data_IF_143813260111
#
_entry.id   IF_143813260111
#
_cell.length_a   1.000
_cell.length_b   1.000
_cell.length_c   1.000
_cell.angle_alpha   90.00
_cell.angle_beta   90.00
_cell.angle_gamma   90.00
#
_symmetry.space_group_name_H-M   'P 1'
#
loop_
_entity.id
_entity.type
_entity.pdbx_description
1 polymer ?
#
# COMPACT_ATOMS: atom_id res chain seq x y z
N UNK A 1 46.48 31.75 4.10
CA UNK A 1 45.64 31.62 5.16
C UNK A 1 44.25 30.92 4.87
N UNK A 2 43.94 29.81 5.65
CA UNK A 2 42.40 29.87 4.99
C UNK A 2 41.39 30.40 6.19
N UNK A 3 40.41 30.82 5.35
CA UNK A 3 39.52 31.87 6.09
C UNK A 3 38.43 30.61 6.71
N UNK A 4 38.26 31.00 8.26
CA UNK A 4 37.85 30.30 8.96
C UNK A 4 36.61 30.20 8.34
N UNK A 5 35.26 29.59 8.46
CA UNK A 5 34.07 29.77 8.13
C UNK A 5 33.10 30.62 9.39
N UNK A 6 32.48 31.28 8.88
CA UNK A 6 31.99 32.33 9.00
C UNK A 6 30.48 31.59 10.17
N UNK A 7 30.42 32.16 11.26
CA UNK A 7 29.24 31.88 12.46
C UNK A 7 28.41 31.45 11.99
N UNK A 8 27.62 32.01 10.35
CA UNK A 8 26.44 31.55 9.91
C UNK A 8 26.26 30.40 9.56
N UNK A 9 27.76 30.57 8.08
CA UNK A 9 27.91 29.07 7.59
C UNK A 9 28.13 27.56 8.59
N UNK A 10 28.82 27.54 9.89
CA UNK A 10 28.45 26.56 10.96
C UNK A 10 26.85 26.28 11.26
N UNK A 11 26.19 27.80 11.75
CA UNK A 11 24.76 27.46 11.63
C UNK A 11 23.95 26.86 11.25
N UNK A 12 24.09 27.37 9.55
CA UNK A 12 23.44 26.57 8.41
C UNK A 12 23.91 25.12 8.36
N UNK A 13 25.50 24.64 8.51
CA UNK A 13 25.67 22.84 8.88
C UNK A 13 25.15 22.35 9.73
N UNK A 14 24.73 22.47 10.55
CA UNK A 14 24.21 21.88 11.74
C UNK A 14 22.97 21.79 11.90
N UNK A 15 22.28 22.99 11.05
CA UNK A 15 20.61 22.73 10.95
C UNK A 15 20.69 21.60 9.43
N UNK A 16 21.03 22.02 8.56
CA UNK A 16 21.34 20.61 7.59
C UNK A 16 21.18 19.16 7.97
N UNK A 17 22.61 19.32 8.95
CA UNK A 17 22.85 17.99 9.61
C UNK A 17 21.76 17.54 10.54
N UNK A 18 21.10 18.13 10.84
CA UNK A 18 19.84 18.07 11.78
C UNK A 18 18.89 17.20 10.75
N UNK A 19 17.99 17.85 10.27
CA UNK A 19 17.22 17.61 9.27
C UNK A 19 17.98 16.40 8.12
N UNK A 20 19.22 16.36 8.03
CA UNK A 20 19.21 15.36 7.24
C UNK A 20 18.74 14.25 8.52
N UNK A 21 19.63 13.97 9.55
CA UNK A 21 19.81 12.57 10.50
C UNK A 21 18.07 12.53 11.13
N UNK A 22 17.31 13.24 10.45
CA UNK A 22 16.00 13.31 11.17
C UNK A 22 15.04 12.32 9.92
N UNK A 23 15.93 12.84 9.06
CA UNK A 23 14.82 12.51 7.46
C UNK A 23 15.92 11.21 7.53
N UNK A 24 16.49 10.57 7.75
CA UNK A 24 17.22 9.46 8.04
C UNK A 24 16.54 8.63 8.62
N UNK A 25 16.38 8.70 10.34
CA UNK A 25 15.87 8.31 10.57
C UNK A 25 14.00 7.70 10.56
N UNK A 26 13.64 8.98 10.21
CA UNK A 26 12.35 8.00 9.42
C UNK A 26 12.16 7.24 8.02
N UNK A 27 12.96 7.60 7.54
CA UNK A 27 13.07 6.34 6.63
C UNK A 27 13.99 4.80 6.85
N UNK A 28 14.58 4.92 7.90
CA UNK A 28 14.75 3.76 8.93
C UNK A 28 13.56 2.80 9.43
N UNK A 29 12.71 3.61 9.62
CA UNK A 29 11.58 3.79 10.48
C UNK A 29 10.35 2.97 9.70
N UNK A 30 10.86 3.70 8.66
CA UNK A 30 9.32 3.25 7.67
C UNK A 30 9.96 2.06 6.72
N UNK A 31 11.13 1.95 6.45
CA UNK A 31 11.47 -0.03 6.17
C UNK A 31 11.32 -0.69 7.07
N UNK A 32 11.41 -0.38 8.32
CA UNK A 32 11.09 -1.90 9.35
C UNK A 32 9.79 -2.07 9.13
N UNK A 33 8.65 -1.04 9.46
CA UNK A 33 7.18 -1.32 9.05
C UNK A 33 6.75 -1.46 7.89
N UNK A 34 7.66 -1.20 6.80
CA UNK A 34 7.19 -1.91 5.56
C UNK A 34 7.57 -3.31 5.23
N UNK A 35 9.11 -3.89 5.77
CA UNK A 35 9.27 -5.11 5.76
C UNK A 35 8.01 -6.60 6.77
N UNK A 36 7.72 -5.29 7.73
CA UNK A 36 6.59 -5.93 8.90
C UNK A 36 5.36 -6.44 8.04
N UNK A 37 4.98 -5.42 7.22
CA UNK A 37 4.20 -5.28 6.05
C UNK A 37 4.29 -6.57 4.74
N UNK A 38 5.33 -6.53 4.36
CA UNK A 38 5.45 -7.18 3.42
C UNK A 38 5.62 -8.83 3.63
N UNK A 39 6.00 -9.42 4.65
CA UNK A 39 6.06 -10.49 5.17
C UNK A 39 4.41 -11.04 5.64
N UNK A 40 3.53 -10.37 6.21
CA UNK A 40 2.15 -10.49 6.10
C UNK A 40 1.53 -10.46 4.09
N UNK A 41 2.02 -9.94 3.65
CA UNK A 41 1.66 -9.74 2.20
C UNK A 41 1.83 -10.77 1.54
N UNK A 42 2.90 -11.62 1.92
CA UNK A 42 3.53 -12.75 1.17
C UNK A 42 2.42 -13.87 1.76
N UNK A 43 2.54 -13.73 2.98
CA UNK A 43 1.64 -14.77 4.10
C UNK A 43 0.54 -14.96 3.22
N UNK A 44 -0.53 -13.81 3.03
CA UNK A 44 -1.69 -13.57 2.13
C UNK A 44 -2.13 -14.68 0.94
N UNK A 45 -0.97 -14.24 0.47
CA UNK A 45 -1.06 -15.37 -0.91
C UNK A 45 -0.99 -16.55 -0.93
N UNK A 46 -0.80 -17.64 0.30
CA UNK A 46 -0.85 -19.05 0.81
C UNK A 46 -2.13 -18.78 1.49
N UNK A 47 -2.97 -17.89 2.04
CA UNK A 47 -4.24 -18.37 2.36
C UNK A 47 -5.53 -18.42 1.96
N UNK A 48 -5.55 -19.73 2.12
CA UNK A 48 -7.00 -20.08 0.67
C UNK A 48 -8.32 -19.49 1.49
N UNK A 49 -8.64 -18.96 2.71
CA UNK A 49 -9.76 -18.97 3.15
C UNK A 49 -9.91 -17.08 3.05
N UNK A 50 -11.08 -16.68 2.74
CA UNK A 50 -11.60 -15.06 2.41
C UNK A 50 -11.28 -14.97 3.86
N UNK A 51 -11.76 -14.97 4.71
CA UNK A 51 -11.59 -14.23 6.08
C UNK A 51 -10.12 -14.14 6.50
N UNK A 52 -9.51 -15.30 6.52
CA UNK A 52 -7.99 -15.31 7.10
C UNK A 52 -6.99 -14.12 6.24
N UNK A 53 -7.55 -13.98 5.00
CA UNK A 53 -7.30 -13.06 3.84
C UNK A 53 -7.53 -11.59 4.65
N UNK A 54 -8.74 -11.50 4.48
CA UNK A 54 -8.89 -9.96 5.09
C UNK A 54 -8.54 -9.87 6.27
N UNK A 55 -8.60 -10.44 7.40
CA UNK A 55 -7.65 -10.40 8.66
C UNK A 55 -6.44 -9.86 8.46
N UNK A 56 -5.35 -10.66 7.76
CA UNK A 56 -4.21 -10.14 7.83
C UNK A 56 -3.96 -9.51 6.42
N UNK A 57 -4.82 -9.00 5.79
CA UNK A 57 -4.94 -7.68 5.12
C UNK A 57 -5.10 -6.09 5.62
N UNK A 58 -6.03 -6.43 6.87
CA UNK A 58 -6.05 -5.38 7.93
C UNK A 58 -4.52 -5.10 8.50
N UNK A 59 -4.00 -6.01 8.91
CA UNK A 59 -2.94 -5.66 10.11
C UNK A 59 -1.65 -5.40 8.90
N UNK A 60 -1.74 -6.29 7.69
CA UNK A 60 -1.01 -5.31 6.80
C UNK A 60 -0.78 -3.89 6.08
N UNK A 61 -2.30 -3.78 6.23
CA UNK A 61 -2.37 -2.38 5.83
C UNK A 61 -1.55 -1.07 6.90
N UNK A 62 -2.25 -1.51 8.18
CA UNK A 62 -1.72 -0.44 9.26
C UNK A 62 -0.43 -0.35 9.44
N UNK A 63 0.42 -1.53 9.30
CA UNK A 63 1.99 -1.25 8.56
C UNK A 63 2.62 -0.37 7.65
N UNK A 64 1.44 -0.38 6.58
CA UNK A 64 2.16 0.06 4.96
C UNK A 64 1.15 1.58 5.22
N UNK A 65 0.37 2.12 6.36
CA UNK A 65 0.11 3.26 6.34
C UNK A 65 0.77 4.03 6.94
N UNK A 66 1.67 3.34 7.86
CA UNK A 66 3.06 3.96 8.92
C UNK A 66 4.52 4.36 8.23
N UNK A 67 4.26 3.04 7.32
CA UNK A 67 5.43 2.80 6.65
C UNK A 67 5.21 4.27 4.81
N UNK A 68 4.25 4.53 4.68
CA UNK A 68 3.86 5.32 3.45
C UNK A 68 4.11 7.10 4.06
N UNK A 69 3.54 7.03 5.30
CA UNK A 69 3.53 8.57 6.30
C UNK A 69 4.78 8.61 6.22
N UNK A 70 5.50 7.76 6.55
CA UNK A 70 6.95 7.82 6.99
C UNK A 70 8.08 8.43 5.60
N UNK A 71 7.72 8.00 5.09
CA UNK A 71 8.42 8.80 3.31
C UNK A 71 7.48 9.47 2.64
N UNK A 72 6.72 9.62 2.85
CA UNK A 72 5.47 10.94 2.38
C UNK A 72 5.05 10.19 1.11
N UNK A 73 4.29 9.17 0.91
CA UNK A 73 3.58 8.46 -0.36
C UNK A 73 2.06 8.56 0.44
N UNK A 74 1.59 9.58 0.34
CA UNK A 74 0.13 9.81 0.75
C UNK A 74 -0.87 9.37 -0.10
N UNK A 75 -0.87 9.19 -1.19
CA UNK A 75 -1.81 8.41 -2.05
C UNK A 75 -2.60 6.81 -1.89
N UNK A 76 -0.81 6.05 -1.24
CA UNK A 76 -0.84 5.14 -0.32
C UNK A 76 -1.64 4.88 0.76
N UNK A 77 -0.81 6.06 1.50
CA UNK A 77 -1.86 5.99 2.61
C UNK A 77 -2.83 6.16 3.15
N UNK A 78 -3.63 6.81 2.01
CA UNK A 78 -4.76 7.18 1.80
C UNK A 78 -5.79 5.52 1.28
N UNK A 79 -5.20 4.80 0.36
CA UNK A 79 -5.55 4.06 -0.36
C UNK A 79 -5.61 2.83 0.98
N UNK A 80 -4.59 2.52 2.00
CA UNK A 80 -4.53 1.50 2.87
C UNK A 80 -5.92 2.49 3.98
N UNK A 81 -6.03 2.94 3.84
CA UNK A 81 -7.30 3.60 5.48
C UNK A 81 -8.43 3.11 4.80
N UNK A 82 -8.62 3.63 3.95
CA UNK A 82 -9.95 3.05 2.87
C UNK A 82 -10.15 1.62 2.82
N UNK A 83 -9.17 0.75 2.25
CA UNK A 83 -9.26 -0.40 2.14
C UNK A 83 -9.35 -1.11 3.78
N UNK A 84 -8.64 -0.88 4.27
CA UNK A 84 -9.00 -0.87 5.66
C UNK A 84 -10.52 -1.14 6.72
N UNK A 85 -11.07 -0.20 6.35
CA UNK A 85 -12.23 0.57 6.74
C UNK A 85 -13.19 -0.71 5.85
N UNK A 86 -13.25 -0.92 4.45
CA UNK A 86 -13.60 -1.95 3.70
C UNK A 86 -13.58 -3.02 3.89
N UNK A 87 -12.23 -3.99 4.15
CA UNK A 87 -11.91 -5.26 4.68
C UNK A 87 -12.71 -5.32 5.78
N UNK A 88 -12.91 -4.77 7.04
CA UNK A 88 -13.39 -4.50 8.27
C UNK A 88 -14.91 -4.92 8.01
N UNK A 89 -15.33 -3.91 7.17
CA UNK A 89 -17.31 -3.43 7.01
C UNK A 89 -17.11 -5.13 6.29
N UNK A 90 -16.62 -5.55 5.55
CA UNK A 90 -16.43 -7.19 4.90
C UNK A 90 -16.28 -8.10 5.70
N UNK A 91 -16.28 -8.16 6.83
CA UNK A 91 -15.84 -8.97 8.18
C UNK A 91 -17.05 -9.24 8.44
N UNK A 92 -17.65 -8.03 8.79
CA UNK A 92 -18.91 -7.61 9.95
C UNK A 92 -20.42 -7.78 8.69
N UNK A 93 -20.36 -7.54 7.43
CA UNK A 93 -21.43 -7.68 7.04
C UNK A 93 -21.29 -8.69 5.47
N UNK A 94 -22.25 -9.03 4.59
CA UNK A 94 -22.23 -9.49 3.11
C UNK A 94 -22.18 -8.16 2.66
N UNK A 95 -20.97 -8.27 1.89
CA UNK A 95 -20.62 -7.15 0.80
C UNK A 95 -21.87 -7.48 -0.49
N UNK A 96 -22.46 -6.49 -0.39
CA UNK A 96 -23.78 -6.68 -1.43
C UNK A 96 -23.33 -5.43 -2.57
N UNK A 97 -23.76 -5.63 -3.73
CA UNK A 97 -23.42 -4.14 -5.02
C UNK A 97 -23.50 -2.93 -4.60
N UNK A 98 -24.63 -1.96 -3.79
CA UNK A 98 -24.68 -1.26 -3.18
C UNK A 98 -22.82 -0.85 -2.25
N UNK A 99 -22.76 -1.58 -1.60
CA UNK A 99 -21.47 -1.35 -0.50
C UNK A 99 -20.54 -1.35 -1.60
N UNK A 100 -20.54 -1.98 -2.31
CA UNK A 100 -18.96 -2.03 -3.39
C UNK A 100 -18.96 -0.54 -3.91
N UNK A 101 -20.18 -0.20 -4.85
CA UNK A 101 -20.22 1.19 -5.28
C UNK A 101 -19.97 2.67 -4.22
N UNK A 102 -20.38 2.14 -3.06
CA UNK A 102 -20.02 3.16 -1.88
C UNK A 102 -18.56 2.99 -1.72
N UNK A 103 -17.67 2.03 -1.82
CA UNK A 103 -16.52 1.99 -1.08
C UNK A 103 -15.81 2.65 -2.42
N UNK A 104 -16.25 2.39 -3.89
CA UNK A 104 -15.05 2.71 -4.93
C UNK A 104 -15.32 4.23 -5.09
N UNK A 105 -16.33 4.72 -4.61
CA UNK A 105 -16.94 6.23 -4.96
C UNK A 105 -16.07 6.69 -3.70
N UNK A 106 -15.95 6.62 -2.29
CA UNK A 106 -15.30 7.01 -1.27
C UNK A 106 -13.77 6.98 -1.62
N UNK A 107 -13.14 5.94 -2.05
CA UNK A 107 -12.33 5.84 -2.53
C UNK A 107 -11.14 6.55 -3.66
N UNK A 108 -12.61 6.95 -4.33
CA UNK A 108 -12.14 7.84 -5.45
C UNK A 108 -12.01 9.14 -4.92
N UNK A 109 -13.19 9.69 -3.85
CA UNK A 109 -13.66 11.25 -3.31
C UNK A 109 -11.96 11.07 -2.56
N UNK A 110 -11.31 10.40 -1.91
CA UNK A 110 -10.56 10.37 -0.78
C UNK A 110 -9.33 10.52 -1.29
N UNK A 111 -8.85 9.75 -2.33
CA UNK A 111 -7.77 9.98 -3.42
C UNK A 111 -8.11 11.17 -3.79
N UNK A 112 -9.30 11.59 -4.81
CA UNK A 112 -9.08 12.89 -5.46
C UNK A 112 -8.67 14.54 -4.62
N UNK A 113 -9.41 14.13 -3.44
CA UNK A 113 -9.28 15.37 -2.22
C UNK A 113 -7.82 15.21 -1.53
N UNK A 114 -7.37 13.97 -1.67
CA UNK A 114 -5.40 13.91 -0.96
C UNK A 114 -4.64 14.37 -2.25
N UNK A 115 -4.94 14.25 -3.22
CA UNK A 115 -3.90 14.59 -4.70
C UNK A 115 -3.97 16.24 -5.09
N UNK A 116 -5.37 16.83 -4.73
CA UNK A 116 -5.48 18.26 -5.29
C UNK A 116 -5.94 18.94 -3.99
N UNK A 117 -5.74 18.25 -3.02
CA UNK A 117 -6.24 19.54 -1.76
C UNK A 117 -6.30 19.44 -0.35
N UNK A 118 -4.42 18.96 -0.55
CA UNK A 118 -3.55 19.11 0.42
C UNK A 118 -4.26 18.47 2.01
N UNK A 119 -4.60 18.08 2.47
CA UNK A 119 -5.06 17.77 3.82
C UNK A 119 -4.21 17.36 4.95
N UNK A 120 -3.23 17.24 4.52
CA UNK A 120 -1.75 16.67 5.06
C UNK A 120 -0.31 17.48 4.77
N UNK A 121 -0.59 18.92 5.21
CA UNK A 121 0.16 19.67 5.12
C UNK A 121 1.17 19.32 6.29
N UNK A 122 1.26 18.50 7.08
CA UNK A 122 2.10 18.00 8.10
C UNK A 122 2.98 16.99 7.47
N UNK A 123 3.05 16.63 6.26
CA UNK A 123 3.70 14.66 5.45
C UNK A 123 4.89 15.75 4.63
N UNK A 124 5.85 14.90 4.17
CA UNK A 124 7.16 15.63 3.76
C UNK A 124 6.94 15.31 2.35
N UNK A 125 6.14 15.37 1.76
CA UNK A 125 5.98 15.60 0.16
C UNK A 125 4.79 15.81 -0.28
N UNK A 126 4.34 16.50 -1.12
CA UNK A 126 3.13 16.85 -2.15
C UNK A 126 2.79 15.75 -2.68
N UNK A 127 1.44 15.79 -2.57
CA UNK A 127 0.66 15.01 -3.10
C UNK A 127 0.71 15.23 -4.43
N UNK A 128 0.76 14.77 -5.52
CA UNK A 128 0.36 14.78 -7.42
C UNK A 128 1.82 14.94 -8.28
N UNK A 129 2.74 14.77 -7.06
CA UNK A 129 4.06 14.79 -7.57
C UNK A 129 4.42 13.99 -9.17
N UNK A 130 3.73 12.73 -9.03
CA UNK A 130 3.76 12.04 -10.05
C UNK A 130 2.75 11.82 -11.45
N UNK A 131 1.69 12.35 -11.03
CA UNK A 131 0.75 12.83 -11.92
C UNK A 131 -0.65 11.67 -11.29
N UNK A 132 -0.43 11.13 -13.07
CA UNK A 132 -1.42 9.89 -13.12
C UNK A 132 -0.70 8.18 -12.22
N UNK A 133 -0.22 9.05 -12.03
CA UNK A 133 0.79 7.51 -11.11
C UNK A 133 0.29 7.29 -9.24
N UNK A 134 0.28 8.53 -8.87
CA UNK A 134 -0.34 8.79 -7.78
C UNK A 134 -1.99 7.63 -7.84
N UNK A 135 -2.57 7.95 -9.09
CA UNK A 135 -3.67 7.05 -8.51
C UNK A 135 -3.95 5.56 -8.80
N UNK A 136 -2.46 4.72 -8.97
CA UNK A 136 -2.53 3.59 -8.73
C UNK A 136 -2.94 2.76 -7.61
N UNK A 137 -2.55 3.68 -6.31
CA UNK A 137 -3.39 2.88 -5.13
C UNK A 137 -4.69 2.95 -5.14
N UNK A 138 -5.56 3.27 -6.18
CA UNK A 138 -7.08 3.49 -6.18
C UNK A 138 -7.78 2.70 -7.39
N UNK A 139 -6.45 2.37 -8.18
CA UNK A 139 -6.78 1.29 -8.99
C UNK A 139 -6.26 -0.11 -8.33
N UNK A 140 -5.69 -0.11 -7.57
CA UNK A 140 -5.27 -1.31 -6.56
C UNK A 140 -6.68 -1.57 -5.66
N UNK A 141 -7.16 -0.79 -5.27
CA UNK A 141 -8.45 -0.45 -4.44
C UNK A 141 -9.81 -1.12 -4.61
N UNK A 142 -9.98 -0.15 -6.20
CA UNK A 142 -11.26 -0.69 -6.99
C UNK A 142 -10.50 -2.22 -7.42
N UNK A 143 -10.05 -3.44 -7.94
CA UNK A 143 -9.44 -4.20 -7.88
C UNK A 143 -9.93 -5.32 -7.64
N UNK A 144 -9.70 -4.78 -6.35
CA UNK A 144 -9.85 -5.91 -5.12
C UNK A 144 -11.53 -5.45 -4.44
N UNK A 145 -11.81 -4.27 -4.62
CA UNK A 145 -13.40 -4.42 -4.13
C UNK A 145 -13.72 -5.09 -5.33
N UNK A 146 -13.93 -4.91 -6.44
CA UNK A 146 -14.35 -5.63 -7.27
C UNK A 146 -14.65 -7.08 -7.58
N UNK A 147 -13.54 -7.67 -7.15
CA UNK A 147 -13.43 -9.11 -6.87
C UNK A 147 -14.08 -9.57 -5.64
N UNK A 148 -13.72 -8.84 -4.69
CA UNK A 148 -13.94 -9.38 -2.98
C UNK A 148 -15.43 -10.10 -2.85
N UNK A 149 -16.68 -9.83 -3.88
CA UNK A 149 -17.74 -10.35 -3.92
C UNK A 149 -17.81 -11.89 -4.88
N UNK A 150 -17.14 -11.87 -5.44
CA UNK A 150 -16.99 -12.89 -6.44
C UNK A 150 -17.01 -14.43 -5.22
N UNK A 151 -17.75 -15.50 -5.49
CA UNK A 151 -17.75 -16.49 -4.87
C UNK A 151 -16.68 -17.05 -5.64
N UNK A 152 -16.30 -16.85 -6.87
CA UNK A 152 -14.65 -17.93 -7.38
C UNK A 152 -13.81 -17.44 -6.36
N UNK A 153 -12.96 -18.66 -5.70
CA UNK A 153 -11.74 -17.34 -5.40
C UNK A 153 -10.67 -17.59 -6.17
N UNK A 154 -10.89 -18.09 -7.71
CA UNK A 154 -10.03 -17.71 -8.77
C UNK A 154 -10.04 -16.76 -9.02
N UNK A 155 -11.23 -15.88 -8.84
CA UNK A 155 -11.45 -14.17 -9.44
C UNK A 155 -10.89 -13.05 -8.33
N UNK A 156 -11.19 -13.60 -6.77
CA UNK A 156 -10.61 -13.07 -6.06
C UNK A 156 -9.12 -12.56 -5.75
N UNK A 157 -8.12 -14.00 -5.96
CA UNK A 157 -6.85 -14.04 -6.73
C UNK A 157 -6.72 -13.21 -7.32
N UNK A 158 -7.20 -13.08 -8.74
CA UNK A 158 -7.36 -12.67 -9.99
C UNK A 158 -6.72 -10.97 -9.85
N UNK A 159 -7.87 -10.73 -8.64
CA UNK A 159 -7.92 -8.76 -8.35
C UNK A 159 -6.79 -8.92 -7.39
N UNK A 160 -6.52 -9.62 -6.72
CA UNK A 160 -5.41 -9.37 -5.60
C UNK A 160 -3.81 -9.59 -6.10
N UNK A 161 -3.57 -10.12 -7.66
CA UNK A 161 -2.75 -9.83 -8.67
C UNK A 161 -2.34 -8.55 -9.06
N UNK A 162 -3.88 -8.27 -9.97
CA UNK A 162 -4.13 -6.75 -10.63
C UNK A 162 -3.45 -5.91 -9.51
N UNK A 163 -4.03 -5.67 -8.26
CA UNK A 163 -3.87 -5.17 -6.73
C UNK A 163 -2.11 -4.63 -6.75
N UNK A 164 -1.44 -6.18 -6.48
CA UNK A 164 -0.09 -6.42 -6.92
C UNK A 164 0.88 -5.76 -8.23
N UNK A 165 0.48 -5.49 -8.95
CA UNK A 165 0.65 -4.97 -10.68
C UNK A 165 0.38 -3.47 -9.81
N UNK A 166 -0.43 -2.89 -9.43
CA UNK A 166 -0.71 -1.71 -9.31
C UNK A 166 0.30 -1.23 -8.19
N UNK A 167 -0.05 -1.81 -7.09
CA UNK A 167 1.17 -1.35 -6.03
C UNK A 167 2.64 -1.28 -6.29
N UNK A 168 3.17 -2.33 -6.68
CA UNK A 168 4.37 -2.82 -7.31
C UNK A 168 4.81 -1.50 -8.38
N UNK A 169 4.37 -1.42 -9.02
CA UNK A 169 4.27 0.14 -10.37
C UNK A 169 4.23 1.04 -9.67
N UNK A 170 3.38 1.24 -8.67
CA UNK A 170 3.78 2.50 -7.71
C UNK A 170 5.11 2.99 -6.78
N UNK A 171 5.46 1.53 -6.17
CA UNK A 171 6.70 1.00 -5.18
C UNK A 171 7.51 1.50 -6.25
N UNK A 172 7.51 1.09 -7.52
CA UNK A 172 8.75 1.63 -8.60
C UNK A 172 8.68 2.83 -8.90
N UNK A 173 7.89 3.37 -8.89
CA UNK A 173 8.26 4.75 -9.05
C UNK A 173 8.23 6.11 -7.82
N UNK A 174 8.10 5.48 -6.76
CA UNK A 174 8.25 5.85 -5.64
C UNK A 174 10.07 5.58 -4.86
N UNK A 175 10.02 4.92 -6.01
CA UNK A 175 11.89 3.92 -5.94
C UNK A 175 11.96 3.48 -4.44
N UNK A 176 10.68 3.06 -3.96
CA UNK A 176 10.82 1.89 -2.41
C UNK A 176 11.42 0.42 -3.28
N UNK A 177 12.53 0.20 -3.62
CA UNK A 177 13.09 -0.59 -3.94
C UNK A 177 12.52 -2.29 -2.74
N UNK A 178 12.72 -1.86 -1.57
CA UNK A 178 12.06 -2.95 -0.74
C UNK A 178 10.70 -3.78 -0.70
N UNK A 179 9.95 -2.44 -0.99
CA UNK A 179 8.47 -2.87 -1.20
C UNK A 179 8.32 -3.29 -2.33
N UNK A 180 8.98 -2.89 -3.65
CA UNK A 180 8.52 -3.61 -4.59
C UNK A 180 9.13 -5.04 -4.69
N UNK A 181 10.03 -5.36 -3.91
CA UNK A 181 11.02 -6.75 -4.27
C UNK A 181 10.10 -7.40 -3.61
N UNK A 182 9.35 -7.32 -2.61
CA UNK A 182 8.27 -8.46 -1.97
C UNK A 182 6.90 -8.11 -2.88
N UNK A 183 6.22 -7.44 -3.56
CA UNK A 183 5.38 -7.27 -4.47
C UNK A 183 6.10 -8.02 -5.61
N UNK A 184 7.08 -8.61 -6.03
CA UNK A 184 7.73 -9.58 -7.06
C UNK A 184 7.53 -10.80 -6.11
N UNK A 185 7.80 -10.71 -4.98
CA UNK A 185 7.53 -12.36 -3.96
C UNK A 185 5.94 -12.71 -3.92
N UNK A 186 5.33 -11.63 -3.88
CA UNK A 186 3.87 -11.52 -3.41
C UNK A 186 2.88 -11.97 -4.83
N UNK A 187 3.32 -11.76 -6.08
CA UNK A 187 2.74 -11.91 -7.40
C UNK A 187 2.99 -13.42 -7.72
N UNK A 188 4.15 -14.04 -6.69
CA UNK A 188 4.90 -15.46 -7.09
C UNK A 188 4.14 -15.80 -6.03
N UNK A 189 3.75 -15.79 -5.00
CA UNK A 189 2.84 -17.01 -4.03
C UNK A 189 1.54 -16.35 -4.01
N UNK A 190 1.00 -15.94 -5.14
CA UNK A 190 -0.44 -15.36 -5.65
C UNK A 190 -0.83 -16.35 -6.62
N UNK A 191 0.26 -16.28 -7.88
CA UNK A 191 0.60 -17.24 -9.07
C UNK A 191 0.51 -18.57 -8.64
N UNK A 192 1.37 -19.24 -7.27
CA UNK A 192 1.40 -20.39 -6.70
C UNK A 192 0.29 -20.86 -6.11
N UNK A 193 -0.59 -19.84 -5.79
CA UNK A 193 -2.08 -19.86 -5.45
C UNK A 193 -3.33 -20.44 -6.20
N UNK A 194 -2.78 -19.65 -6.96
CA UNK A 194 -3.85 -19.51 -8.19
C UNK A 194 -3.84 -21.12 -9.09
N UNK A 195 -2.39 -22.07 -9.03
CA UNK A 195 -2.37 -22.68 -9.50
C UNK A 195 -2.66 -23.86 -8.81
N UNK A 196 -2.75 -23.84 -7.42
CA UNK A 196 -2.75 -24.84 -5.95
C UNK A 196 -4.89 -24.62 -6.66
N UNK A 197 -5.57 -24.17 -6.70
CA UNK A 197 -7.13 -23.65 -6.91
C UNK A 197 -7.68 -24.44 -7.86
N UNK A 198 -6.17 -24.51 -9.03
CA UNK A 198 -6.74 -24.43 -10.47
C UNK A 198 -6.66 -26.51 -10.41
N UNK A 199 -5.36 -26.83 -10.04
CA UNK A 199 -5.48 -28.02 -9.42
C UNK A 199 -6.25 -29.02 -8.51
N UNK A 200 -7.19 -28.25 -7.17
CA UNK A 200 -7.85 -28.74 -6.64
C UNK A 200 -9.30 -28.74 -6.80
N UNK A 201 -9.30 -28.08 -8.22
CA UNK A 201 -10.38 -28.08 -9.12
C UNK A 201 -10.90 -29.25 -10.23
N UNK A 202 -9.70 -29.83 -10.22
CA UNK A 202 -9.26 -31.19 -11.08
C UNK A 202 -9.21 -32.35 -10.65
N UNK A 203 -9.23 -32.65 -9.49
CA UNK A 203 -9.58 -33.72 -8.80
C UNK A 203 -10.71 -33.67 -7.64
N UNK A 204 -11.24 -34.43 -7.83
CA UNK A 204 -12.54 -34.69 -7.89
C UNK A 204 -12.28 -35.50 -6.91
N UNK A 205 -13.22 -35.64 -5.36
CA UNK A 205 -13.15 -36.47 -4.50
C UNK A 205 -14.71 -36.62 -4.96
#
# INVERSE_FOLDING_TARGET
>A
MPREPGRKEKSNHYFDDWIIRDRMNLFIVSQIFAILACILMVGIGYLKTKRGMLIAQNVQFIFFIISYACIGGIAAVVGNIVSLIRNTVCLKWKFTTPLKIFFIVLQFVITYISLYNVWFTWLPQKAGTHGLMDWLPFVAATLITLTLSSKNPLVIKLGCIGSILSFGTYDFVLRNWTVFAFDCFSLITSLVGVYRILKDKKEPF
#
